data_IF_048893602174
#
_entry.id   IF_048893602174
#
_cell.length_a   1.000
_cell.length_b   1.000
_cell.length_c   1.000
_cell.angle_alpha   90.00
_cell.angle_beta   90.00
_cell.angle_gamma   90.00
#
_symmetry.space_group_name_H-M   'P 1'
#
loop_
_entity.id
_entity.type
_entity.pdbx_description
1 polymer ?
#
# COMPACT_ATOMS: atom_id res chain seq x y z
N UNK A 1 16.37 3.94 -12.35
CA UNK A 1 16.70 3.72 -13.80
C UNK A 1 15.54 4.21 -14.73
N UNK A 2 14.25 4.04 -13.88
CA UNK A 2 13.20 5.25 -14.64
C UNK A 2 13.26 6.45 -15.32
N UNK A 3 13.75 7.25 -14.15
CA UNK A 3 14.04 8.42 -14.34
C UNK A 3 15.22 8.56 -15.14
N UNK A 4 16.18 7.58 -15.21
CA UNK A 4 17.39 8.03 -16.52
C UNK A 4 17.08 7.56 -17.85
N UNK A 5 15.68 6.86 -18.35
CA UNK A 5 15.51 6.39 -19.16
C UNK A 5 14.02 6.94 -20.00
N UNK A 6 13.84 8.18 -19.27
CA UNK A 6 12.84 8.79 -19.60
C UNK A 6 12.57 10.11 -19.59
N UNK A 7 12.18 11.06 -20.38
CA UNK A 7 12.28 12.59 -20.24
C UNK A 7 10.83 13.55 -19.77
N UNK A 8 10.00 12.88 -18.88
CA UNK A 8 8.61 13.00 -18.75
C UNK A 8 8.58 12.59 -17.09
N UNK A 9 8.33 13.19 -16.09
CA UNK A 9 7.72 13.64 -15.00
C UNK A 9 7.74 12.01 -14.36
N UNK A 10 8.86 11.56 -13.29
CA UNK A 10 8.46 10.04 -12.81
C UNK A 10 7.54 10.47 -11.48
N UNK A 11 6.51 9.73 -11.01
CA UNK A 11 5.67 9.38 -9.80
C UNK A 11 6.21 8.35 -9.89
N UNK A 12 6.74 8.76 -8.31
CA UNK A 12 7.09 7.32 -7.38
C UNK A 12 5.60 7.03 -6.85
N UNK A 13 5.45 5.44 -6.73
CA UNK A 13 4.46 4.76 -6.25
C UNK A 13 4.86 3.54 -5.46
N UNK A 14 4.37 3.31 -4.83
CA UNK A 14 4.25 2.04 -3.59
C UNK A 14 5.55 1.99 -2.66
N UNK A 15 5.36 1.54 -1.58
CA UNK A 15 6.39 1.49 -0.41
C UNK A 15 6.94 2.55 0.19
N UNK A 16 6.25 3.78 0.13
CA UNK A 16 5.92 4.85 0.66
C UNK A 16 5.20 5.37 2.06
N UNK A 17 5.45 5.14 3.05
CA UNK A 17 4.49 5.41 3.89
C UNK A 17 4.74 7.05 4.97
N UNK A 18 5.89 7.64 4.29
CA UNK A 18 6.10 8.64 5.15
C UNK A 18 7.08 9.93 4.88
N UNK A 19 7.42 11.00 5.34
CA UNK A 19 8.26 12.08 4.76
C UNK A 19 9.91 11.57 4.40
N UNK A 20 10.53 10.32 5.37
CA UNK A 20 11.74 9.75 5.02
C UNK A 20 11.67 9.03 3.36
N UNK A 21 10.33 8.09 3.01
CA UNK A 21 10.71 7.51 1.67
C UNK A 21 10.11 8.97 0.74
N UNK A 22 9.56 10.10 0.79
CA UNK A 22 9.23 10.94 0.59
C UNK A 22 10.87 11.74 -0.36
N UNK A 23 11.59 11.75 0.62
CA UNK A 23 12.98 12.52 0.76
C UNK A 23 13.67 11.41 0.13
N UNK A 24 13.86 10.88 0.12
CA UNK A 24 14.54 9.55 -0.66
C UNK A 24 13.43 8.88 -1.86
N UNK A 25 12.69 9.42 -2.10
CA UNK A 25 12.07 8.93 -3.73
C UNK A 25 12.68 10.64 -4.42
N UNK A 26 12.57 12.06 -3.84
CA UNK A 26 13.02 12.65 -4.55
C UNK A 26 14.74 12.90 -5.10
N UNK A 27 15.35 12.42 -3.81
CA UNK A 27 16.75 12.67 -4.13
C UNK A 27 17.14 10.99 -5.20
N UNK A 28 15.81 10.62 -5.57
CA UNK A 28 15.83 9.06 -6.57
C UNK A 28 15.87 9.98 -7.98
N UNK A 29 15.62 11.15 -8.02
CA UNK A 29 14.81 11.96 -9.28
C UNK A 29 13.56 11.78 -9.54
N UNK A 30 12.59 11.07 -8.57
CA UNK A 30 11.04 11.64 -8.93
C UNK A 30 10.49 12.53 -8.91
N UNK A 31 9.86 13.36 -9.06
CA UNK A 31 9.11 14.49 -9.26
C UNK A 31 7.61 14.65 -8.37
N UNK A 32 7.47 13.81 -8.14
CA UNK A 32 5.64 13.53 -7.19
C UNK A 32 5.52 12.29 -6.78
N UNK A 33 5.15 11.69 -5.43
CA UNK A 33 4.97 10.20 -4.89
C UNK A 33 3.30 9.79 -4.84
N UNK A 34 2.70 8.93 -5.09
CA UNK A 34 1.28 8.26 -5.11
C UNK A 34 1.83 7.36 -3.55
N UNK A 35 0.73 7.54 -2.47
CA UNK A 35 0.25 6.53 -1.37
C UNK A 35 -0.84 6.18 -1.54
N UNK A 36 -1.02 4.76 -1.67
CA UNK A 36 -2.31 3.97 -1.18
C UNK A 36 -2.69 4.46 0.04
N UNK A 37 -1.84 2.86 0.66
CA UNK A 37 -2.23 2.96 2.36
C UNK A 37 -2.03 3.50 2.98
N UNK A 38 -1.09 4.72 2.99
CA UNK A 38 -1.30 5.74 4.31
C UNK A 38 -2.87 6.59 4.14
N UNK A 39 -3.30 6.82 2.79
CA UNK A 39 -4.44 7.62 2.52
C UNK A 39 -6.07 6.94 3.27
N UNK A 40 -5.43 5.28 3.14
CA UNK A 40 -6.71 4.38 3.66
C UNK A 40 -7.51 4.72 5.17
N UNK A 41 -5.98 5.00 5.81
CA UNK A 41 -5.92 5.73 7.33
C UNK A 41 -6.17 6.99 7.27
N UNK A 42 -6.85 7.67 6.18
CA UNK A 42 -7.32 9.00 7.00
C UNK A 42 -8.81 8.53 7.15
N UNK A 43 -9.41 9.80 7.98
CA UNK A 43 -10.88 10.27 8.03
C UNK A 43 -11.40 10.15 7.59
N UNK A 44 -11.54 10.80 6.10
CA UNK A 44 -12.15 11.38 4.75
C UNK A 44 -12.44 9.99 4.02
N UNK A 45 -11.76 8.73 4.52
CA UNK A 45 -11.70 7.57 3.62
C UNK A 45 -12.68 6.70 3.89
N UNK A 46 -13.65 6.44 3.02
CA UNK A 46 -14.90 5.89 3.58
C UNK A 46 -14.74 3.86 3.59
N UNK A 47 -13.54 3.94 3.63
CA UNK A 47 -13.88 2.14 3.67
C UNK A 47 -14.23 2.18 5.41
N UNK A 48 -14.42 0.78 5.23
CA UNK A 48 -15.18 0.49 6.67
C UNK A 48 -13.70 0.34 8.11
N UNK A 49 -14.55 0.33 9.19
CA UNK A 49 -13.64 0.42 10.44
C UNK A 49 -12.82 -0.12 10.32
N UNK A 50 -13.38 -1.86 10.22
CA UNK A 50 -12.60 -3.13 10.10
C UNK A 50 -12.03 -2.87 9.09
N UNK A 51 -11.89 -2.19 8.06
CA UNK A 51 -10.30 -2.02 6.96
C UNK A 51 -9.54 -1.68 7.15
N UNK A 52 -9.58 -0.28 7.98
CA UNK A 52 -8.88 0.44 8.94
C UNK A 52 -8.10 -0.18 10.12
N UNK A 53 -8.99 -0.90 10.50
CA UNK A 53 -8.18 -1.80 11.86
C UNK A 53 -7.48 -2.50 11.80
N UNK A 54 -7.73 -3.49 10.40
CA UNK A 54 -7.09 -4.50 10.02
C UNK A 54 -5.57 -3.94 9.29
N UNK A 55 -5.38 -2.67 8.78
CA UNK A 55 -4.38 -1.77 8.30
C UNK A 55 -3.40 -1.42 9.59
N UNK A 56 -3.94 -1.21 10.73
CA UNK A 56 -3.58 -0.44 11.77
C UNK A 56 -3.20 -1.74 12.61
N UNK A 57 -3.42 -2.84 12.41
CA UNK A 57 -3.01 -3.95 13.13
C UNK A 57 -1.77 -4.88 12.37
N UNK A 58 -1.57 -4.31 10.93
CA UNK A 58 -0.74 -4.84 10.12
C UNK A 58 1.08 -4.60 10.50
N UNK A 59 1.86 -6.04 10.47
CA UNK A 59 3.01 -6.06 10.49
C UNK A 59 4.25 -6.12 9.00
N UNK A 60 5.47 -6.06 9.69
CA UNK A 60 6.22 -6.40 8.32
C UNK A 60 5.46 -8.06 7.59
N UNK A 61 5.11 -8.96 7.95
CA UNK A 61 4.60 -9.92 7.22
C UNK A 61 3.05 -10.21 7.36
N UNK A 62 2.44 -9.06 7.35
CA UNK A 62 1.23 -9.21 7.91
C UNK A 62 0.63 -9.22 5.69
N UNK A 63 1.42 -9.17 4.96
CA UNK A 63 0.87 -8.83 3.85
C UNK A 63 1.58 -10.28 2.60
N UNK A 64 0.65 -10.64 1.67
CA UNK A 64 1.45 -11.81 1.04
C UNK A 64 0.64 -11.21 -0.40
N UNK A 65 1.44 -11.69 -1.57
CA UNK A 65 1.12 -11.51 -2.74
C UNK A 65 -0.08 -12.77 -3.23
N UNK A 66 -0.84 -12.51 -4.39
CA UNK A 66 -2.05 -13.09 -4.74
C UNK A 66 -1.96 -13.18 -5.89
N UNK A 67 -2.31 -13.94 -7.05
CA UNK A 67 -3.21 -13.50 -8.47
C UNK A 67 -1.92 -13.37 -9.40
N UNK A 68 -0.67 -13.71 -8.77
CA UNK A 68 0.63 -14.89 -9.16
C UNK A 68 0.18 -15.14 -11.39
N UNK A 69 -0.40 -16.50 -10.88
CA UNK A 69 -0.61 -16.97 -12.16
C UNK A 69 -1.54 -16.55 -13.05
N UNK A 70 -2.79 -15.02 -12.73
CA UNK A 70 -3.58 -15.01 -13.35
C UNK A 70 -2.87 -13.48 -14.36
N UNK A 71 -1.67 -13.16 -13.92
CA UNK A 71 -1.31 -12.00 -14.75
C UNK A 71 -1.36 -11.01 -13.72
N UNK A 72 -2.22 -11.04 -12.51
CA UNK A 72 -2.97 -9.81 -12.30
C UNK A 72 -2.41 -9.75 -10.59
N UNK A 73 -1.36 -9.46 -10.32
CA UNK A 73 -0.70 -9.81 -8.87
C UNK A 73 -1.14 -8.44 -8.15
N UNK A 74 -1.48 -8.73 -7.31
CA UNK A 74 -2.07 -7.91 -5.81
C UNK A 74 -1.80 -8.26 -4.51
N UNK A 75 -1.03 -7.14 -3.64
CA UNK A 75 -0.47 -7.48 -2.33
C UNK A 75 -2.01 -7.10 -1.45
N UNK A 76 -2.16 -8.27 -0.18
CA UNK A 76 -3.25 -8.10 0.43
C UNK A 76 -2.93 -8.51 1.66
N UNK A 77 -3.47 -8.46 2.98
CA UNK A 77 -3.36 -9.10 4.17
C UNK A 77 -3.46 -10.48 4.02
N UNK A 78 -2.86 -11.42 4.80
CA UNK A 78 -2.70 -12.73 4.94
C UNK A 78 -3.68 -12.91 5.68
N UNK A 79 -5.15 -13.14 5.19
CA UNK A 79 -6.14 -13.17 5.82
C UNK A 79 -7.14 -15.33 5.15
N UNK A 80 -7.97 -15.03 5.74
CA UNK A 80 -8.48 -16.39 4.96
C UNK A 80 -8.68 -16.77 3.11
N UNK A 81 -9.17 -15.36 2.89
CA UNK A 81 -9.19 -15.45 1.61
C UNK A 81 -7.53 -15.54 0.83
N UNK A 82 -6.74 -14.53 0.92
CA UNK A 82 -5.43 -15.30 0.65
C UNK A 82 -5.03 -16.63 1.10
N UNK A 83 -5.39 -17.10 1.88
CA UNK A 83 -5.23 -18.90 1.93
C UNK A 83 -5.96 -19.77 0.80
N UNK A 84 -7.19 -19.19 0.68
CA UNK A 84 -7.39 -19.55 -0.43
C UNK A 84 -7.16 -19.31 -1.71
N UNK A 85 -6.77 -18.06 -2.15
CA UNK A 85 -6.21 -18.23 -3.16
C UNK A 85 -4.91 -18.63 -3.79
N UNK A 86 -3.95 -18.40 -1.88
CA UNK A 86 -2.84 -19.17 -2.38
C UNK A 86 -2.72 -20.94 -2.64
N UNK A 87 -3.35 -21.57 -1.70
CA UNK A 87 -4.00 -22.93 -2.23
C UNK A 87 -4.03 -23.17 -3.28
N UNK A 88 -5.50 -22.66 -4.18
CA UNK A 88 -6.18 -22.80 -5.52
C UNK A 88 -4.97 -22.25 -6.76
N UNK A 89 -3.93 -21.24 -5.92
CA UNK A 89 -2.95 -21.20 -7.28
C UNK A 89 -2.02 -22.11 -7.07
N UNK A 90 -1.42 -22.81 -5.90
CA UNK A 90 -0.34 -23.86 -5.72
C UNK A 90 -0.95 -25.28 -6.84
N UNK A 91 -2.27 -25.29 -6.06
CA UNK A 91 -2.72 -26.81 -6.83
C UNK A 91 -3.30 -26.37 -8.12
N UNK A 92 -2.49 -25.67 -8.95
CA UNK A 92 -3.16 -25.59 -10.14
C UNK A 92 -4.68 -25.45 -10.82
N UNK A 93 -5.51 -24.06 -9.79
CA UNK A 93 -6.68 -23.65 -10.00
C UNK A 93 -6.30 -22.85 -11.44
N UNK A 94 -8.10 -22.91 -12.29
CA UNK A 94 -7.01 -22.30 -13.73
C UNK A 94 -7.83 -21.09 -13.40
N UNK A 95 -7.53 -19.92 -14.43
CA UNK A 95 -7.69 -18.79 -14.26
C UNK A 95 -8.77 -18.19 -14.35
N UNK A 96 -10.08 -18.89 -14.19
CA UNK A 96 -11.33 -18.94 -14.00
C UNK A 96 -11.84 -19.21 -12.96
N UNK A 97 -11.33 -20.02 -11.96
CA UNK A 97 -11.80 -20.26 -10.84
C UNK A 97 -10.92 -19.19 -9.93
N UNK A 98 -9.82 -18.55 -10.10
CA UNK A 98 -9.11 -17.42 -9.32
C UNK A 98 -9.84 -15.95 -9.53
N UNK A 99 -10.03 -15.93 -10.88
CA UNK A 99 -10.73 -14.98 -11.05
C UNK A 99 -12.31 -14.58 -10.31
N UNK A 100 -13.09 -15.95 -10.11
CA UNK A 100 -14.26 -15.79 -9.78
C UNK A 100 -14.00 -16.00 -8.07
N UNK A 101 -13.32 -16.59 -7.63
CA UNK A 101 -12.71 -16.43 -6.03
C UNK A 101 -12.66 -15.10 -5.92
N UNK A 102 -11.79 -14.04 -6.16
CA UNK A 102 -11.18 -12.90 -6.64
C UNK A 102 -12.40 -11.40 -6.40
N UNK A 103 -13.77 -11.95 -7.55
CA UNK A 103 -14.70 -11.15 -8.10
C UNK A 103 -15.21 -10.91 -6.50
N UNK A 104 -15.90 -9.49 -6.27
CA UNK A 104 -16.23 -8.48 -5.46
C UNK A 104 -15.46 -8.21 -4.00
N UNK A 105 -14.50 -9.39 -3.84
CA UNK A 105 -13.87 -9.52 -2.52
C UNK A 105 -13.53 -8.13 -2.01
N UNK A 106 -13.07 -7.23 -2.55
CA UNK A 106 -12.83 -6.00 -2.11
C UNK A 106 -13.79 -4.66 -1.96
N UNK A 107 -14.81 -5.23 -2.88
CA UNK A 107 -16.11 -4.66 -1.97
C UNK A 107 -16.40 -4.99 -0.53
N UNK A 108 -16.44 -6.18 -0.77
CA UNK A 108 -16.58 -7.15 0.98
C UNK A 108 -15.91 -7.17 1.72
N UNK A 109 -14.32 -6.40 1.62
CA UNK A 109 -13.62 -5.62 2.74
C UNK A 109 -13.72 -4.40 3.33
N UNK A 110 -13.87 -3.51 1.73
CA UNK A 110 -13.53 -2.27 1.79
C UNK A 110 -15.10 -1.61 2.35
N UNK A 111 -16.71 -2.06 2.02
CA UNK A 111 -17.57 -1.67 2.19
C UNK A 111 -18.52 -2.64 3.54
N UNK A 112 -18.22 -3.34 3.28
CA UNK A 112 -19.00 -4.80 4.04
C UNK A 112 -18.04 -4.70 5.36
N UNK A 113 -16.84 -4.14 5.24
CA UNK A 113 -16.06 -4.70 6.11
C UNK A 113 -16.01 -6.24 6.85
N UNK A 114 -15.86 -6.82 6.11
CA UNK A 114 -15.70 -8.65 6.11
C UNK A 114 -13.95 -8.53 5.31
N UNK A 115 -13.13 -8.07 6.34
CA UNK A 115 -11.72 -8.32 6.43
C UNK A 115 -11.22 -10.12 6.53
N UNK A 116 -12.27 -10.93 6.70
CA UNK A 116 -11.86 -12.39 7.04
C UNK A 116 -11.90 -12.62 5.47
N UNK A 117 -12.80 -12.94 4.59
CA UNK A 117 -12.99 -13.38 3.12
C UNK A 117 -12.90 -12.45 2.25
N UNK A 118 -12.78 -11.29 2.48
CA UNK A 118 -12.87 -9.70 1.63
C UNK A 118 -11.28 -9.66 1.44
N UNK A 119 -11.20 -8.64 0.18
CA UNK A 119 -9.53 -8.39 -0.33
C UNK A 119 -9.46 -7.42 0.29
N UNK A 120 -8.36 -7.08 1.42
CA UNK A 120 -7.66 -6.14 1.95
C UNK A 120 -6.48 -5.66 1.55
N UNK A 121 -6.61 -4.66 0.67
CA UNK A 121 -5.60 -4.53 -0.20
C UNK A 121 -4.65 -3.17 -0.16
N UNK A 122 -3.21 -3.33 0.62
CA UNK A 122 -2.50 -2.59 1.21
C UNK A 122 -1.06 -2.82 1.20
N UNK A 123 -0.02 -2.19 0.80
CA UNK A 123 1.11 -2.38 0.29
C UNK A 123 2.20 -2.35 1.83
N UNK A 124 3.02 -2.95 1.54
CA UNK A 124 3.59 -3.48 2.50
C UNK A 124 4.27 -2.69 3.47
N UNK A 125 4.25 -0.99 3.56
CA UNK A 125 4.28 -0.29 4.86
C UNK A 125 3.60 -0.34 5.69
N UNK A 126 2.35 -1.11 5.58
CA UNK A 126 0.88 -0.79 6.12
C UNK A 126 1.71 -0.77 7.83
N UNK A 127 2.90 -2.07 8.39
CA UNK A 127 3.76 -2.30 9.47
C UNK A 127 4.14 -1.02 9.88
N UNK A 128 4.22 -0.09 9.20
CA UNK A 128 4.87 1.56 9.65
C UNK A 128 3.58 2.76 10.08
N UNK A 129 2.55 2.29 9.94
CA UNK A 129 1.33 3.23 9.88
C UNK A 129 0.47 2.50 11.48
N UNK A 130 0.79 3.72 12.18
CA UNK A 130 0.25 3.70 13.34
C UNK A 130 -1.08 4.60 14.25
N UNK A 131 -2.16 5.53 12.89
CA UNK A 131 -2.80 6.05 13.38
C UNK A 131 -3.74 6.53 12.14
N UNK A 132 -5.18 7.20 12.31
CA UNK A 132 -5.91 7.48 11.43
C UNK A 132 -5.70 9.15 11.64
N UNK A 133 -5.21 9.89 10.49
CA UNK A 133 -6.29 11.16 10.68
C UNK A 133 -6.57 11.93 9.61
N UNK A 134 -6.81 13.67 10.05
CA UNK A 134 -7.22 13.99 8.43
C UNK A 134 -6.42 14.23 7.16
N UNK A 135 -6.62 14.00 5.99
CA UNK A 135 -5.86 14.17 4.93
C UNK A 135 -5.09 15.41 4.85
N UNK A 136 -5.45 16.57 5.35
CA UNK A 136 -4.80 17.50 5.59
C UNK A 136 -3.62 17.21 6.48
N UNK A 137 -3.47 16.75 7.74
CA UNK A 137 -2.34 16.55 8.57
C UNK A 137 -1.73 15.49 8.04
N UNK A 138 -2.02 14.69 7.52
CA UNK A 138 -1.06 13.03 7.06
C UNK A 138 -0.10 13.93 5.65
N UNK A 139 -0.63 15.07 4.97
CA UNK A 139 0.28 15.68 3.85
C UNK A 139 0.96 16.68 4.62
N UNK A 140 0.31 17.57 5.86
CA UNK A 140 1.92 18.62 6.41
C UNK A 140 2.48 17.61 7.13
N UNK A 141 2.55 16.74 7.67
CA UNK A 141 3.32 15.85 8.56
C UNK A 141 4.50 15.16 7.80
N UNK A 142 3.87 14.40 6.63
CA UNK A 142 4.55 13.93 5.39
C UNK A 142 5.23 14.77 4.99
N UNK A 143 5.45 16.02 4.49
CA UNK A 143 6.07 16.80 3.60
C UNK A 143 7.20 17.68 4.74
N UNK A 144 6.58 18.34 6.18
CA UNK A 144 7.63 18.66 7.16
C UNK A 144 8.56 17.29 7.65
N UNK A 145 8.16 16.44 7.80
CA UNK A 145 9.46 14.90 7.78
C UNK A 145 10.05 14.95 6.28
N UNK A 146 9.67 15.06 5.10
CA UNK A 146 10.01 14.98 4.11
C UNK A 146 11.84 16.08 3.89
N UNK A 147 11.45 17.70 4.47
CA UNK A 147 12.08 18.76 4.67
C UNK A 147 13.23 18.71 5.62
N UNK A 148 12.44 18.16 7.01
CA UNK A 148 13.31 17.98 8.04
C UNK A 148 14.36 16.80 7.41
N UNK A 149 14.30 15.73 6.81
CA UNK A 149 15.21 14.75 6.47
C UNK A 149 16.45 15.15 5.20
N UNK A 150 15.64 15.85 4.51
CA UNK A 150 16.64 16.95 3.15
C UNK A 150 17.15 17.91 3.85
N UNK A 151 16.92 18.59 4.81
CA UNK A 151 17.81 19.74 5.36
C UNK A 151 18.92 18.78 6.32
N UNK A 152 18.47 18.27 6.78
CA UNK A 152 19.80 17.12 7.75
C UNK A 152 20.54 16.30 6.66
N UNK A 153 20.37 16.58 5.86
CA UNK A 153 21.25 15.38 4.57
C UNK A 153 22.14 16.45 4.25
N UNK A 154 22.09 17.45 4.06
CA UNK A 154 23.15 18.63 4.18
C UNK A 154 24.33 18.72 4.85
N UNK A 155 24.30 18.55 6.19
CA UNK A 155 25.29 18.17 6.62
C UNK A 155 26.76 17.52 6.31
N UNK A 156 26.58 16.49 5.17
CA UNK A 156 27.27 15.36 4.39
C UNK A 156 27.72 16.14 3.11
N UNK A 157 27.15 17.51 3.12
CA UNK A 157 27.74 17.84 1.71
C UNK A 157 28.71 18.97 1.79
N UNK A 158 29.31 19.25 3.12
CA UNK A 158 30.28 19.79 3.14
C UNK A 158 31.98 19.24 3.27
#
# INVERSE_FOLDING_TARGET
QVVDAVDVPVIAAGGIADGRGVAAAFALGAHAVQMGTRFVLSEECIAHENYKNAVLKAKDRSTVMTGLTTGHPVRIIDNQLAHKYKNLEFNGGSKEELENLGAGTLRKAAIEGDVKEGSVMIGQIAGMLQDVKPCKDIIVDIMTEAEAVINNLQRFGK
#
